data_IF_386806132274
#
_entry.id   IF_386806132274
#
_cell.length_a   1.000
_cell.length_b   1.000
_cell.length_c   1.000
_cell.angle_alpha   90.00
_cell.angle_beta   90.00
_cell.angle_gamma   90.00
#
_symmetry.space_group_name_H-M   'P 1'
#
loop_
_entity.id
_entity.type
_entity.pdbx_description
1 polymer ?
#
# COMPACT_ATOMS: atom_id res chain seq x y z
N UNK A 1 -8.40 -16.67 0.29
CA UNK A 1 -9.43 -15.34 1.20
C UNK A 1 -10.53 -14.29 0.52
N UNK A 2 -11.13 -14.15 0.96
CA UNK A 2 -12.60 -13.85 0.49
C UNK A 2 -12.56 -12.32 -0.04
N UNK A 3 -12.11 -12.26 -0.91
CA UNK A 3 -11.71 -11.08 -1.78
C UNK A 3 -13.14 -9.94 -1.95
N UNK A 4 -14.46 -10.41 -1.79
CA UNK A 4 -15.55 -10.01 -1.70
C UNK A 4 -16.04 -9.25 -0.89
N UNK A 5 -15.97 -10.19 0.07
CA UNK A 5 -16.17 -9.89 1.88
C UNK A 5 -15.37 -8.65 2.27
N UNK A 6 -14.02 -9.33 1.66
CA UNK A 6 -12.79 -7.92 2.29
C UNK A 6 -13.31 -6.58 1.34
N UNK A 7 -13.76 -6.58 0.21
CA UNK A 7 -14.09 -5.48 -0.37
C UNK A 7 -15.29 -4.94 -0.05
N UNK A 8 -16.23 -5.40 0.45
CA UNK A 8 -17.40 -4.95 0.61
C UNK A 8 -17.32 -4.55 2.45
N UNK A 9 -16.46 -5.00 3.52
CA UNK A 9 -16.23 -4.57 4.27
C UNK A 9 -15.72 -2.89 4.48
N UNK A 10 -14.40 -2.61 3.41
CA UNK A 10 -13.56 -1.57 3.49
C UNK A 10 -14.74 -0.84 2.43
N UNK A 11 -15.23 -0.72 1.40
CA UNK A 11 -16.09 0.00 1.13
C UNK A 11 -17.25 0.56 1.88
N UNK A 12 -17.72 -0.22 2.78
CA UNK A 12 -18.53 0.24 4.13
C UNK A 12 -18.11 0.79 5.04
N UNK A 13 -16.70 0.57 5.76
CA UNK A 13 -15.87 1.91 6.14
C UNK A 13 -15.32 2.77 5.58
N UNK A 14 -15.22 3.06 3.92
CA UNK A 14 -15.03 4.29 3.83
C UNK A 14 -16.03 5.54 3.62
N UNK A 15 -17.20 4.86 3.33
CA UNK A 15 -18.16 5.69 4.00
C UNK A 15 -18.08 6.93 5.42
N UNK A 16 -16.94 6.17 6.34
CA UNK A 16 -16.82 7.22 7.42
C UNK A 16 -15.46 7.50 7.24
N UNK A 17 -14.55 6.65 6.88
CA UNK A 17 -13.31 6.69 6.97
C UNK A 17 -12.45 7.01 5.29
N UNK A 18 -11.72 7.96 4.73
CA UNK A 18 -12.08 8.73 3.48
C UNK A 18 -11.10 7.76 2.81
N UNK A 19 -10.19 6.94 3.45
CA UNK A 19 -8.93 6.05 2.52
C UNK A 19 -8.89 4.76 3.38
N UNK A 20 -9.30 4.11 2.88
CA UNK A 20 -9.05 2.42 3.72
C UNK A 20 -8.00 1.48 3.02
N UNK A 21 -7.02 1.63 3.46
CA UNK A 21 -5.90 0.42 3.37
C UNK A 21 -5.89 -0.93 3.60
N UNK A 22 -6.45 -2.11 2.98
CA UNK A 22 -6.38 -3.37 3.28
C UNK A 22 -5.54 -4.16 3.08
N UNK A 23 -4.54 -4.50 3.92
CA UNK A 23 -3.61 -5.36 3.99
C UNK A 23 -4.48 -6.93 3.71
N UNK A 24 -3.58 -7.15 2.64
CA UNK A 24 -3.73 -9.01 2.00
C UNK A 24 -2.76 -10.08 2.51
N UNK A 25 -1.54 -9.70 2.91
CA UNK A 25 -0.53 -11.00 2.79
C UNK A 25 -0.14 -10.64 1.45
N UNK A 26 0.39 -12.04 0.89
CA UNK A 26 0.37 -12.29 -0.19
C UNK A 26 -0.64 -11.79 -1.77
N UNK A 27 -1.70 -11.66 -1.77
CA UNK A 27 -2.28 -11.44 -2.57
C UNK A 27 -2.36 -9.35 -2.67
N UNK A 28 -1.43 -8.76 -1.88
CA UNK A 28 -1.13 -7.96 -2.07
C UNK A 28 -1.64 -6.35 -1.47
N UNK A 29 -2.49 -5.81 -1.64
CA UNK A 29 -3.21 -4.56 -0.81
C UNK A 29 -4.47 -3.96 -1.42
N UNK A 30 -5.41 -4.11 -1.18
CA UNK A 30 -6.77 -3.22 -1.27
C UNK A 30 -7.03 -1.78 -1.15
N UNK A 31 -6.70 -0.98 -1.92
CA UNK A 31 -6.81 0.84 -1.39
C UNK A 31 -7.88 0.82 -1.91
N UNK A 32 -9.44 1.25 -0.83
CA UNK A 32 -10.53 1.98 -1.09
C UNK A 32 -10.73 3.41 -1.01
N UNK A 33 -10.93 4.06 -1.78
CA UNK A 33 -11.20 5.83 -1.73
C UNK A 33 -11.96 6.27 -2.55
N UNK A 34 -12.43 7.72 -2.40
CA UNK A 34 -13.44 8.43 -2.80
C UNK A 34 -12.47 9.46 -4.05
N UNK A 35 -11.64 8.70 -4.63
CA UNK A 35 -10.61 9.25 -6.04
C UNK A 35 -10.03 8.52 -6.70
N UNK A 36 -9.54 8.94 -7.89
CA UNK A 36 -8.80 8.13 -9.22
C UNK A 36 -7.70 7.62 -8.50
N UNK A 37 -6.91 6.46 -8.90
CA UNK A 37 -5.51 5.66 -8.89
C UNK A 37 -4.52 7.35 -9.15
N UNK A 38 -4.58 7.40 -10.15
CA UNK A 38 -4.01 8.56 -11.04
C UNK A 38 -3.76 9.81 -9.93
N UNK A 39 -4.42 10.00 -8.74
CA UNK A 39 -4.47 11.29 -8.37
C UNK A 39 -3.41 10.89 -7.08
N UNK A 40 -2.39 11.89 -6.31
CA UNK A 40 -2.32 11.95 -5.47
C UNK A 40 -3.11 11.58 -3.93
N UNK A 41 -2.75 11.41 -2.69
CA UNK A 41 -3.73 11.19 -1.47
C UNK A 41 -4.20 12.53 -1.45
N UNK A 42 -2.97 13.68 -1.61
CA UNK A 42 -3.48 15.19 -0.65
C UNK A 42 -3.18 16.23 -1.91
N UNK A 43 -3.79 17.09 -2.21
CA UNK A 43 -3.68 18.66 -3.08
C UNK A 43 -2.53 19.20 -2.69
N UNK A 44 -2.22 20.19 -3.31
CA UNK A 44 -1.42 21.31 -2.85
C UNK A 44 -1.64 21.67 -1.68
N UNK A 45 -2.48 21.85 -1.21
CA UNK A 45 -2.83 22.84 -0.10
C UNK A 45 -2.71 21.92 1.09
N UNK A 46 -2.74 20.66 0.89
CA UNK A 46 -2.49 19.54 2.52
C UNK A 46 -3.65 19.15 2.20
N UNK A 47 -4.52 19.12 1.38
CA UNK A 47 -6.22 18.39 2.13
C UNK A 47 -6.72 17.51 1.47
N UNK A 48 -7.06 16.36 1.74
CA UNK A 48 -7.15 14.64 0.90
C UNK A 48 -7.92 15.10 0.29
N UNK A 49 -8.14 14.35 -1.22
CA UNK A 49 -8.17 14.14 -2.14
C UNK A 49 -9.84 13.22 -2.09
N UNK A 50 -10.88 13.51 -1.58
CA UNK A 50 -11.80 12.49 -1.75
C UNK A 50 -13.61 13.16 -2.02
N UNK A 51 -13.79 13.66 -3.16
CA UNK A 51 -14.62 13.99 -4.05
C UNK A 51 -15.61 13.18 -5.11
N UNK A 52 -14.98 11.96 -5.26
CA UNK A 52 -15.60 11.03 -5.92
C UNK A 52 -16.78 9.98 -5.05
N UNK A 53 -17.03 8.83 -5.82
CA UNK A 53 -17.53 7.84 -5.74
C UNK A 53 -16.31 6.83 -4.85
N UNK A 54 -17.10 6.31 -4.12
CA UNK A 54 -15.66 5.00 -3.49
C UNK A 54 -15.46 3.95 -4.30
N UNK A 55 -14.05 3.65 -4.55
CA UNK A 55 -14.17 3.13 -5.78
C UNK A 55 -12.65 2.07 -4.74
N UNK A 56 -12.61 0.82 -4.77
CA UNK A 56 -11.80 -0.44 -4.65
C UNK A 56 -11.13 -1.35 -5.42
N UNK A 57 -9.59 -0.53 -5.10
CA UNK A 57 -8.64 -1.14 -6.43
C UNK A 57 -7.55 -2.32 -5.81
N UNK A 58 -7.32 -3.30 -5.84
CA UNK A 58 -6.80 -4.30 -5.71
C UNK A 58 -5.47 -4.45 -6.31
N UNK A 59 -4.03 -3.86 -5.38
CA UNK A 59 -2.60 -3.53 -6.27
C UNK A 59 -2.22 -5.30 -5.84
N UNK A 60 -1.37 -5.88 -6.70
CA UNK A 60 -1.18 -7.52 -6.25
C UNK A 60 0.08 -7.17 -5.74
N UNK A 61 0.82 -7.95 -4.95
CA UNK A 61 2.65 -7.95 -4.78
C UNK A 61 2.92 -8.73 -6.36
N UNK A 62 3.93 -8.09 -6.63
CA UNK A 62 4.80 -8.32 -7.97
C UNK A 62 5.19 -9.62 -7.99
N UNK A 63 4.76 -10.18 -8.86
CA UNK A 63 5.08 -11.92 -8.91
C UNK A 63 6.27 -12.35 -9.00
N UNK A 64 7.66 -11.08 -8.71
CA UNK A 64 9.01 -11.59 -8.05
C UNK A 64 9.15 -11.91 -6.64
N UNK A 65 7.98 -11.62 -5.92
CA UNK A 65 8.13 -11.64 -4.59
C UNK A 65 8.32 -13.59 -4.52
N UNK A 66 7.67 -14.19 -5.12
CA UNK A 66 7.76 -15.65 -5.24
C UNK A 66 8.94 -16.20 -5.81
N UNK A 67 9.46 -15.34 -6.45
CA UNK A 67 10.53 -15.72 -7.42
C UNK A 67 12.05 -15.44 -7.10
N UNK A 68 12.18 -14.50 -5.67
CA UNK A 68 13.42 -14.30 -5.58
C UNK A 68 13.75 -14.18 -3.94
N UNK A 69 13.06 -14.75 -3.53
CA UNK A 69 13.92 -15.45 -1.68
C UNK A 69 12.80 -15.78 -1.09
N UNK A 70 13.76 -16.53 0.20
CA UNK A 70 13.21 -16.82 1.70
C UNK A 70 12.12 -15.75 1.86
N UNK A 71 11.10 -15.70 2.56
CA UNK A 71 10.53 -15.10 3.64
C UNK A 71 11.09 -15.31 4.68
N UNK A 72 12.28 -14.94 5.33
CA UNK A 72 12.97 -14.69 6.79
C UNK A 72 12.01 -14.19 7.68
N UNK A 73 10.85 -13.21 7.91
CA UNK A 73 10.16 -13.07 8.69
C UNK A 73 9.24 -12.07 7.85
N UNK A 74 8.17 -12.02 8.99
CA UNK A 74 7.17 -11.24 8.68
C UNK A 74 6.58 -10.00 9.30
N UNK A 75 7.30 -10.21 10.54
CA UNK A 75 7.19 -8.75 11.34
C UNK A 75 7.65 -7.76 10.82
N UNK A 76 7.04 -6.46 11.41
CA UNK A 76 7.13 -4.99 10.61
C UNK A 76 7.39 -4.70 9.04
N UNK A 77 6.77 -5.98 8.54
CA UNK A 77 6.02 -6.09 6.58
C UNK A 77 4.94 -4.77 6.89
N UNK A 78 4.03 -4.59 7.33
CA UNK A 78 2.79 -3.88 7.75
C UNK A 78 3.59 -2.23 7.78
N UNK A 79 4.24 -2.03 8.74
CA UNK A 79 4.78 -0.50 9.07
C UNK A 79 5.74 0.01 8.01
N UNK A 80 6.36 -1.74 7.33
CA UNK A 80 7.43 -0.81 6.01
C UNK A 80 6.28 -0.48 4.85
N UNK A 81 5.52 -1.09 4.68
CA UNK A 81 4.31 -0.40 4.04
C UNK A 81 3.71 0.34 3.94
N UNK A 82 3.44 0.44 5.31
CA UNK A 82 2.58 1.80 6.12
C UNK A 82 3.58 3.35 5.48
N UNK A 83 5.22 3.12 5.83
CA UNK A 83 6.21 3.95 6.00
C UNK A 83 6.46 4.27 3.81
N UNK A 84 6.11 3.02 3.40
CA UNK A 84 6.14 3.49 1.71
C UNK A 84 5.24 4.25 1.50
N UNK A 85 4.18 4.04 1.87
CA UNK A 85 2.62 4.99 1.52
C UNK A 85 2.99 5.99 2.22
N UNK A 86 3.50 6.43 3.54
CA UNK A 86 3.52 8.06 3.57
C UNK A 86 4.93 9.04 2.93
N UNK A 87 6.19 7.97 2.85
CA UNK A 87 7.11 8.23 1.62
C UNK A 87 6.35 8.56 0.58
N UNK A 88 5.56 8.11 0.10
CA UNK A 88 5.17 8.05 -1.42
C UNK A 88 4.07 9.99 -1.38
N UNK A 89 3.65 9.90 -0.44
CA UNK A 89 2.54 11.01 -0.09
C UNK A 89 3.47 11.98 0.28
N UNK A 90 4.56 12.34 0.90
CA UNK A 90 5.41 13.11 1.27
C UNK A 90 6.36 13.30 -0.26
N UNK A 91 6.60 13.03 -1.09
CA UNK A 91 7.09 13.00 -2.36
C UNK A 91 5.72 13.33 -3.32
N UNK A 92 4.59 13.47 -2.73
CA UNK A 92 3.31 13.96 -3.90
C UNK A 92 3.45 13.35 -5.04
N UNK A 93 3.24 12.21 -4.61
CA UNK A 93 3.33 10.64 -6.04
C UNK A 93 2.00 10.40 -5.63
N UNK A 94 1.59 10.28 -6.84
CA UNK A 94 0.07 9.46 -7.32
C UNK A 94 -0.11 8.62 -6.65
N UNK A 95 -1.38 7.28 -6.13
CA UNK A 95 -2.04 6.39 -5.25
C UNK A 95 -0.62 5.25 -5.72
N UNK A 96 -0.91 5.16 -7.12
CA UNK A 96 -0.36 3.81 -8.13
C UNK A 96 1.34 3.64 -7.39
N UNK A 97 1.87 4.82 -7.67
CA UNK A 97 3.27 4.86 -7.41
C UNK A 97 3.39 5.06 -5.80
N UNK A 98 2.67 5.62 -4.93
CA UNK A 98 3.21 5.20 -3.53
C UNK A 98 2.75 3.64 -3.08
N UNK A 99 1.87 3.11 -3.46
CA UNK A 99 1.48 1.68 -3.32
C UNK A 99 2.39 0.73 -3.76
N UNK A 100 2.93 1.26 -5.19
CA UNK A 100 4.07 0.53 -5.71
C UNK A 100 5.55 0.53 -4.63
N UNK A 101 6.21 1.56 -4.20
CA UNK A 101 6.66 2.07 -3.28
C UNK A 101 6.47 0.91 -2.22
N UNK A 102 5.75 0.97 -1.51
CA UNK A 102 5.22 0.71 -0.31
C UNK A 102 5.54 -0.77 -0.14
N UNK A 103 4.55 -1.81 -1.46
CA UNK A 103 5.06 -3.41 -2.17
C UNK A 103 6.28 -3.43 -1.85
N UNK A 104 7.17 -2.26 -2.10
CA UNK A 104 8.42 -2.62 -2.91
C UNK A 104 9.24 -2.49 -0.95
N UNK A 105 8.84 -1.51 -0.05
CA UNK A 105 9.39 -1.80 1.38
C UNK A 105 9.02 -2.67 2.26
N UNK A 106 7.65 -2.94 1.98
CA UNK A 106 7.39 -4.61 2.73
C UNK A 106 7.96 -5.63 2.07
N UNK A 107 8.08 -6.01 0.64
CA UNK A 107 8.82 -6.87 -0.01
C UNK A 107 10.76 -7.34 0.77
N UNK A 108 11.19 -5.91 1.12
CA UNK A 108 12.33 -6.06 1.79
C UNK A 108 12.12 -6.37 3.25
N UNK A 109 11.47 -6.01 3.82
CA UNK A 109 11.13 -6.62 5.44
C UNK A 109 11.02 -8.22 5.03
N UNK A 110 9.69 -8.59 4.28
CA UNK A 110 10.16 -10.13 4.42
C UNK A 110 11.93 -10.73 4.60
N UNK A 111 12.37 -9.96 3.86
CA UNK A 111 13.65 -10.78 3.74
C UNK A 111 14.64 -10.26 4.61
N UNK A 112 14.35 -10.02 5.69
CA UNK A 112 15.16 -8.98 6.78
C UNK A 112 14.57 -10.39 8.77
N UNK A 113 15.45 -10.34 8.81
CA UNK A 113 15.55 -11.12 10.58
C UNK A 113 14.89 -9.53 11.71
N UNK A 114 15.40 -8.53 11.16
CA UNK A 114 14.72 -7.00 11.69
C UNK A 114 13.82 -6.49 11.11
N UNK A 115 12.56 -6.42 12.22
CA UNK A 115 10.99 -5.98 11.65
C UNK A 115 11.48 -4.99 10.92
N UNK A 116 11.94 -3.75 10.59
CA UNK A 116 12.69 -2.76 9.79
C UNK A 116 13.53 -3.17 9.13
N UNK A 117 13.84 -3.63 8.23
CA UNK A 117 15.56 -3.71 7.36
C UNK A 117 16.55 -2.35 7.91
N UNK A 118 17.50 -2.25 8.30
CA UNK A 118 18.07 -1.37 8.05
C UNK A 118 18.53 -0.56 7.33
N UNK A 119 18.09 -0.97 6.11
CA UNK A 119 17.91 0.33 4.82
C UNK A 119 16.57 0.12 3.85
N UNK A 120 15.78 0.85 3.46
CA UNK A 120 14.86 0.82 2.70
C UNK A 120 15.42 1.35 0.63
N UNK A 121 16.34 1.85 0.47
CA UNK A 121 17.16 2.53 -0.12
C UNK A 121 16.50 1.83 -1.38
N UNK A 122 15.93 0.08 -1.79
CA UNK A 122 16.34 -0.72 -2.67
C UNK A 122 14.65 -0.75 -2.75
N UNK A 123 13.77 -0.01 -2.61
CA UNK A 123 12.23 0.14 -2.35
C UNK A 123 12.12 1.09 -3.43
N UNK A 124 12.97 2.57 -3.60
CA UNK A 124 13.19 3.69 -4.19
C UNK A 124 13.89 3.16 -6.14
N UNK A 125 14.17 2.13 -6.08
CA UNK A 125 15.16 1.81 -7.54
C UNK A 125 14.01 1.26 -8.07
N UNK A 126 13.93 1.91 -8.98
CA UNK A 126 13.07 1.57 -10.77
C UNK A 126 13.07 0.13 -10.80
#
# INVERSE_FOLDING_TARGET
MDLAGVKSVAEQLAEHIPVVVTTLGAEGVLVTRRASANVPFYNEHGELIADSPIVSRLYPVANGAEKTGEILSVSGCGDCLAAGIIYGIHKKLNEIDCISIALKAAALSLRSFDAVPRTLQDALQR
#
